data_IF_451425481866
#
_entry.id   IF_451425481866
#
_cell.length_a   1.000
_cell.length_b   1.000
_cell.length_c   1.000
_cell.angle_alpha   90.00
_cell.angle_beta   90.00
_cell.angle_gamma   90.00
#
_symmetry.space_group_name_H-M   'P 1'
#
loop_
_entity.id
_entity.type
_entity.pdbx_description
1 polymer ?
#
# COMPACT_ATOMS: atom_id res chain seq x y z
N UNK A 1 29.95 -20.38 14.07
CA UNK A 1 31.22 -19.87 14.47
C UNK A 1 30.61 -18.61 15.14
N UNK A 2 29.95 -18.05 15.73
CA UNK A 2 28.74 -16.68 15.92
C UNK A 2 28.98 -16.62 17.14
N UNK A 3 29.55 -17.00 18.27
CA UNK A 3 29.75 -16.13 19.70
C UNK A 3 30.27 -16.52 20.96
N UNK A 4 31.56 -16.39 20.28
CA UNK A 4 33.30 -16.46 20.62
C UNK A 4 33.20 -14.89 21.14
N UNK A 5 32.74 -13.57 20.71
CA UNK A 5 33.28 -12.07 20.94
C UNK A 5 32.21 -11.79 22.19
N UNK A 6 31.11 -12.03 22.06
CA UNK A 6 30.83 -11.38 23.39
C UNK A 6 31.00 -11.27 24.69
N UNK A 7 31.44 -12.99 25.22
CA UNK A 7 32.16 -13.29 26.14
C UNK A 7 33.22 -12.97 26.56
N UNK A 8 34.63 -12.20 25.71
CA UNK A 8 35.64 -11.63 26.03
C UNK A 8 35.36 -10.27 26.47
N UNK A 9 33.66 -9.67 26.38
CA UNK A 9 34.14 -8.19 26.52
C UNK A 9 33.59 -7.93 27.76
N UNK A 10 33.06 -9.03 28.73
CA UNK A 10 33.03 -9.14 30.55
C UNK A 10 33.50 -9.58 31.61
N UNK A 11 34.94 -10.22 30.70
CA UNK A 11 35.98 -10.70 31.33
C UNK A 11 36.52 -9.96 32.16
N UNK A 12 36.89 -8.54 31.40
CA UNK A 12 37.89 -7.59 31.53
C UNK A 12 37.79 -6.22 32.48
N UNK A 13 36.42 -6.54 33.32
CA UNK A 13 36.17 -5.56 33.85
C UNK A 13 36.03 -5.76 35.27
N UNK A 14 36.64 -6.96 36.00
CA UNK A 14 36.78 -7.46 37.19
C UNK A 14 37.90 -7.69 38.01
N UNK A 15 39.16 -7.02 37.66
CA UNK A 15 40.77 -7.38 38.05
C UNK A 15 40.91 -6.20 38.35
N UNK A 16 40.66 -5.09 39.58
CA UNK A 16 41.61 -4.24 40.17
C UNK A 16 40.82 -3.03 40.88
N UNK A 17 40.59 -3.70 42.06
CA UNK A 17 40.44 -2.90 43.84
C UNK A 17 40.92 -3.89 44.84
N UNK A 18 42.03 -3.67 45.12
CA UNK A 18 42.70 -3.90 46.17
C UNK A 18 43.78 -3.10 46.65
N UNK A 19 43.99 -1.93 47.49
CA UNK A 19 44.92 -0.84 47.68
C UNK A 19 44.36 0.01 48.56
N UNK A 20 44.22 0.42 50.02
CA UNK A 20 43.83 1.50 51.16
C UNK A 20 44.14 2.33 50.51
N UNK A 21 43.25 3.61 50.96
CA UNK A 21 43.31 4.85 51.22
C UNK A 21 42.60 5.42 52.07
N UNK A 22 42.50 5.60 53.34
CA UNK A 22 41.41 6.43 53.98
C UNK A 22 41.25 7.69 54.06
N UNK A 23 40.81 8.39 52.83
CA UNK A 23 40.43 9.99 52.48
C UNK A 23 39.09 10.36 52.26
N UNK A 24 38.50 11.54 52.76
CA UNK A 24 37.45 11.92 52.94
C UNK A 24 37.01 12.50 51.73
N UNK A 25 36.69 11.48 50.44
CA UNK A 25 35.93 12.21 49.33
C UNK A 25 34.47 12.52 49.53
N UNK A 26 34.15 13.72 49.53
CA UNK A 26 33.03 14.17 49.19
C UNK A 26 32.56 13.78 48.05
N UNK A 27 31.78 12.86 48.08
CA UNK A 27 30.87 12.65 47.18
C UNK A 27 30.11 13.71 46.25
N UNK A 28 30.40 14.75 45.61
CA UNK A 28 29.93 15.64 44.93
C UNK A 28 28.78 14.78 43.94
N UNK A 29 27.72 14.47 44.61
CA UNK A 29 26.77 13.72 43.44
C UNK A 29 26.69 14.41 42.22
N UNK A 30 26.76 13.99 40.91
CA UNK A 30 26.23 14.58 40.03
C UNK A 30 25.35 14.91 39.55
N UNK A 31 24.94 15.95 39.98
CA UNK A 31 23.56 16.44 39.58
C UNK A 31 22.92 16.44 38.22
N UNK A 32 22.54 15.47 37.58
CA UNK A 32 22.16 14.89 36.27
C UNK A 32 21.49 16.42 36.18
N UNK A 33 21.67 17.38 35.64
CA UNK A 33 21.04 18.58 34.94
C UNK A 33 19.75 18.11 34.59
N UNK A 34 18.85 18.59 34.98
CA UNK A 34 17.20 18.25 34.37
C UNK A 34 17.07 18.60 32.84
N UNK A 35 17.06 17.03 31.76
CA UNK A 35 17.51 17.43 31.06
C UNK A 35 16.36 18.22 30.10
N UNK A 36 16.46 19.42 30.24
CA UNK A 36 15.09 20.17 29.56
C UNK A 36 14.96 19.66 28.14
N UNK A 37 13.28 19.49 28.15
CA UNK A 37 12.80 18.67 27.01
C UNK A 37 13.26 19.77 25.91
N UNK A 38 14.46 19.43 24.77
CA UNK A 38 14.53 20.52 23.83
C UNK A 38 13.01 20.25 22.82
N UNK A 39 13.02 21.89 22.95
CA UNK A 39 11.92 22.22 21.65
C UNK A 39 11.58 21.59 20.67
N UNK A 40 10.94 20.66 20.14
CA UNK A 40 11.20 20.60 18.80
C UNK A 40 11.50 21.29 17.19
N UNK A 41 12.70 20.87 16.20
CA UNK A 41 13.22 21.74 15.73
C UNK A 41 12.13 21.93 14.15
N UNK A 42 11.15 21.11 14.21
CA UNK A 42 9.69 21.18 13.37
C UNK A 42 8.95 20.24 13.28
N UNK A 43 7.62 20.04 12.81
CA UNK A 43 6.83 19.50 12.93
C UNK A 43 6.18 19.12 11.43
N UNK A 44 6.43 17.93 11.46
CA UNK A 44 5.88 17.19 10.09
C UNK A 44 4.30 15.81 10.36
N UNK A 45 3.73 16.75 8.79
CA UNK A 45 2.29 15.78 9.32
C UNK A 45 2.36 14.60 8.14
N UNK A 46 2.51 13.38 8.11
CA UNK A 46 2.09 12.43 7.11
C UNK A 46 1.01 12.37 7.00
N UNK A 47 0.16 11.98 5.78
CA UNK A 47 -1.02 11.79 5.58
C UNK A 47 -0.91 10.68 4.52
N UNK A 48 -1.46 9.45 5.09
CA UNK A 48 -1.83 8.09 4.66
C UNK A 48 -0.62 7.18 5.51
N UNK A 49 -1.02 6.27 6.23
CA UNK A 49 -0.51 5.08 6.61
C UNK A 49 -0.15 3.65 5.91
N UNK A 50 -0.36 4.27 4.37
CA UNK A 50 0.90 2.79 3.64
C UNK A 50 1.84 2.76 3.92
N UNK A 51 2.43 1.73 2.65
CA UNK A 51 3.75 1.70 2.55
C UNK A 51 4.72 2.90 2.78
N UNK A 52 4.55 3.79 2.01
CA UNK A 52 5.22 5.41 2.05
C UNK A 52 5.23 5.78 2.84
N UNK A 53 4.32 6.41 3.40
CA UNK A 53 3.82 7.46 4.64
C UNK A 53 4.19 6.41 6.14
N UNK A 54 4.10 5.55 5.99
CA UNK A 54 4.72 5.05 7.35
C UNK A 54 6.05 4.87 7.36
N UNK A 55 6.70 4.19 6.18
CA UNK A 55 8.08 4.37 6.35
C UNK A 55 8.56 5.43 6.48
N UNK A 56 8.12 6.52 5.99
CA UNK A 56 8.67 8.19 5.73
C UNK A 56 8.46 9.08 7.31
N UNK A 57 7.19 8.49 8.09
CA UNK A 57 7.10 9.10 9.61
C UNK A 57 8.23 8.02 10.30
N UNK A 58 8.42 7.01 10.04
CA UNK A 58 9.26 6.15 11.20
C UNK A 58 11.00 6.48 11.09
N UNK A 59 11.16 7.11 9.42
CA UNK A 59 12.85 7.43 9.55
C UNK A 59 12.50 8.51 9.78
N UNK A 60 11.62 9.64 9.53
CA UNK A 60 11.76 11.32 9.97
C UNK A 60 12.01 11.63 11.49
N UNK A 61 11.35 10.29 12.11
CA UNK A 61 11.62 10.04 13.93
C UNK A 61 13.18 9.62 14.25
N UNK A 62 13.54 8.57 13.49
CA UNK A 62 14.94 7.48 13.65
C UNK A 62 16.04 9.21 13.22
N UNK A 63 16.18 9.61 11.69
CA UNK A 63 17.21 10.64 11.30
C UNK A 63 17.16 11.52 11.68
N UNK A 64 15.79 12.22 12.33
CA UNK A 64 16.51 13.26 13.41
C UNK A 64 16.45 13.11 15.00
N UNK A 65 17.12 11.72 15.30
CA UNK A 65 16.90 11.62 16.72
C UNK A 65 15.89 11.75 17.35
N UNK A 66 14.86 11.70 16.94
CA UNK A 66 13.45 12.45 17.75
C UNK A 66 13.34 14.19 17.74
N UNK A 67 14.27 14.88 17.22
CA UNK A 67 13.59 16.07 17.33
C UNK A 67 12.77 16.50 16.34
N UNK A 68 12.49 15.78 15.70
CA UNK A 68 11.13 16.70 14.86
C UNK A 68 9.58 15.88 15.30
N UNK A 69 8.94 16.39 15.70
CA UNK A 69 7.44 16.33 16.16
C UNK A 69 6.64 15.60 14.60
N UNK A 70 6.07 14.26 14.40
CA UNK A 70 5.98 13.77 13.60
C UNK A 70 4.36 12.99 13.69
N UNK A 71 3.42 13.73 13.03
CA UNK A 71 2.01 13.04 13.10
C UNK A 71 1.84 12.16 11.84
N UNK A 72 1.49 11.19 11.74
CA UNK A 72 0.72 10.36 11.18
C UNK A 72 -1.05 9.96 10.74
N UNK A 73 -1.06 10.65 10.22
CA UNK A 73 -3.27 10.97 9.65
C UNK A 73 -3.63 9.54 9.01
N UNK A 74 -4.31 8.53 9.30
CA UNK A 74 -4.37 7.63 8.54
C UNK A 74 -5.98 7.01 9.34
N UNK A 75 -6.84 6.97 8.34
CA UNK A 75 -8.40 6.81 8.54
C UNK A 75 -8.61 5.16 9.11
N UNK A 76 -7.86 4.44 8.75
CA UNK A 76 -7.91 3.12 9.16
C UNK A 76 -7.10 2.55 10.24
N UNK A 77 -7.59 2.15 11.10
CA UNK A 77 -7.15 1.71 12.60
C UNK A 77 -6.09 0.60 12.48
N UNK A 78 -5.84 0.52 10.96
CA UNK A 78 -4.82 -1.54 10.87
C UNK A 78 -4.51 -1.43 9.34
N UNK A 79 -3.41 -1.48 9.42
CA UNK A 79 -2.60 -1.67 7.93
C UNK A 79 -3.25 -2.77 7.48
N UNK A 80 -3.75 -3.15 6.14
CA UNK A 80 -3.85 -4.50 5.26
C UNK A 80 -3.00 -4.24 3.82
N UNK A 81 -1.90 -5.14 3.97
CA UNK A 81 -1.01 -5.15 2.96
C UNK A 81 -1.33 -5.66 1.63
N UNK A 82 -1.78 -4.43 0.58
CA UNK A 82 -2.02 -4.66 -0.43
C UNK A 82 -1.10 -6.13 -1.51
N UNK A 83 0.33 -6.28 -1.84
CA UNK A 83 1.03 -6.90 -2.21
C UNK A 83 1.41 -8.08 -1.92
N UNK A 84 1.03 -8.68 -1.01
CA UNK A 84 0.71 -10.12 -0.30
C UNK A 84 -1.16 -10.73 -0.06
N UNK A 85 -1.72 -9.31 -0.78
CA UNK A 85 -3.42 -9.82 -0.68
C UNK A 85 -3.52 -10.85 -1.68
N UNK A 86 -3.16 -11.49 -2.49
CA UNK A 86 -3.18 -12.32 -3.60
C UNK A 86 -2.81 -13.65 -2.99
N UNK A 87 -2.64 -14.04 -2.09
CA UNK A 87 -1.91 -15.02 -1.17
C UNK A 87 -3.15 -15.88 -0.50
N UNK A 88 -3.79 -14.79 0.12
CA UNK A 88 -4.97 -15.07 0.62
C UNK A 88 -6.39 -15.12 -0.45
N UNK A 89 -6.06 -14.44 -1.51
CA UNK A 89 -7.16 -15.36 -2.82
C UNK A 89 -6.45 -16.48 -3.15
N UNK A 90 -5.27 -17.04 -3.15
CA UNK A 90 -5.05 -18.32 -3.23
C UNK A 90 -5.34 -19.13 -2.11
N UNK A 91 -5.77 -18.84 -1.03
CA UNK A 91 -5.73 -19.76 0.17
C UNK A 91 -4.61 -20.00 1.09
N UNK A 92 -3.27 -19.61 1.01
CA UNK A 92 -2.33 -19.41 1.73
C UNK A 92 -1.85 -18.73 2.67
N UNK A 93 -2.56 -17.96 2.97
CA UNK A 93 -3.00 -17.09 3.60
C UNK A 93 -3.99 -16.31 4.49
N UNK A 94 -3.82 -16.11 5.32
CA UNK A 94 -5.41 -15.19 6.15
C UNK A 94 -5.56 -13.90 6.44
N UNK A 95 -6.69 -12.95 5.96
CA UNK A 95 -6.43 -11.61 6.35
C UNK A 95 -5.39 -11.40 7.67
N UNK A 96 -5.86 -12.00 8.44
CA UNK A 96 -4.99 -12.10 9.92
C UNK A 96 -3.49 -11.78 9.80
N UNK A 97 -2.92 -12.62 8.82
CA UNK A 97 -1.67 -12.84 8.51
C UNK A 97 -1.02 -11.40 7.98
N UNK A 98 -1.84 -10.56 6.87
CA UNK A 98 -1.64 -9.48 6.08
C UNK A 98 -2.21 -8.26 7.01
N UNK A 99 -2.37 -8.14 8.02
CA UNK A 99 -2.76 -7.35 8.80
C UNK A 99 -2.06 -6.91 10.06
N UNK A 100 -1.93 -5.43 10.18
CA UNK A 100 -0.93 -5.13 10.81
C UNK A 100 -1.33 -3.68 11.56
N UNK A 101 -1.20 -3.48 13.13
CA UNK A 101 -1.45 -2.19 13.82
C UNK A 101 -0.28 -1.27 13.95
N UNK A 102 -0.59 -0.11 13.89
CA UNK A 102 0.65 1.16 14.59
C UNK A 102 1.15 1.37 15.37
N UNK A 103 1.49 0.11 16.16
CA UNK A 103 2.41 0.40 17.26
C UNK A 103 3.43 0.45 17.09
N UNK A 104 3.97 -0.10 16.93
CA UNK A 104 5.83 0.16 16.39
C UNK A 104 5.70 1.36 15.70
N UNK A 105 4.90 2.33 15.50
CA UNK A 105 5.40 3.77 14.56
C UNK A 105 4.92 4.49 15.81
N UNK A 106 4.39 3.83 16.67
CA UNK A 106 4.27 4.70 18.51
C UNK A 106 5.19 3.96 19.33
N UNK A 107 5.60 3.45 19.22
CA UNK A 107 7.17 2.86 19.72
C UNK A 107 8.44 3.96 19.52
N UNK A 108 8.26 4.14 18.56
CA UNK A 108 9.41 4.86 17.63
C UNK A 108 9.13 6.41 17.79
N UNK A 109 7.79 6.88 18.42
CA UNK A 109 7.60 8.12 18.60
C UNK A 109 6.77 9.11 18.12
N UNK A 110 6.23 8.27 16.58
CA UNK A 110 5.44 9.10 15.74
C UNK A 110 4.23 9.29 16.90
N UNK A 111 3.16 10.16 16.60
CA UNK A 111 2.06 10.48 16.71
C UNK A 111 1.01 10.31 15.95
N UNK A 112 0.27 8.69 16.16
CA UNK A 112 -0.72 8.00 14.89
C UNK A 112 -2.47 8.63 15.09
N UNK A 113 -2.55 9.21 14.37
CA UNK A 113 -4.00 9.84 14.46
C UNK A 113 -4.83 9.16 13.67
N UNK A 114 -5.61 8.65 13.92
CA UNK A 114 -7.14 7.84 13.36
C UNK A 114 -8.38 8.71 13.15
N UNK A 115 -8.28 9.51 11.98
CA UNK A 115 -8.82 10.45 10.78
C UNK A 115 -8.70 10.88 9.79
N UNK A 116 -9.55 11.40 9.17
CA UNK A 116 -9.51 11.51 7.49
C UNK A 116 -9.00 12.98 7.63
N UNK A 117 -8.46 12.87 6.43
CA UNK A 117 -8.17 14.76 6.17
C UNK A 117 -8.54 15.15 5.16
N UNK A 118 -10.00 16.52 5.57
CA UNK A 118 -10.86 16.71 4.33
C UNK A 118 -10.20 17.70 3.60
N UNK A 119 -9.32 18.45 3.93
CA UNK A 119 -8.69 20.02 3.43
C UNK A 119 -7.04 20.01 3.65
N UNK A 120 -6.37 20.66 3.15
CA UNK A 120 -5.15 21.08 2.91
C UNK A 120 -4.97 22.56 2.72
N UNK A 121 -5.00 23.69 3.14
CA UNK A 121 -4.51 25.13 3.42
C UNK A 121 -3.04 24.97 2.95
N UNK A 122 -2.32 24.87 1.82
CA UNK A 122 -1.03 24.51 1.32
C UNK A 122 -0.36 26.29 2.13
N UNK A 123 -1.11 27.12 1.42
CA UNK A 123 -0.55 28.86 1.61
C UNK A 123 -0.20 28.65 3.09
N UNK A 124 -1.87 28.57 4.00
CA UNK A 124 -1.74 28.43 5.44
C UNK A 124 -0.59 27.55 6.60
N UNK A 125 -0.19 26.61 5.60
CA UNK A 125 0.73 25.32 5.97
C UNK A 125 -0.67 24.76 7.13
N UNK A 126 -1.94 24.55 6.74
CA UNK A 126 -2.58 23.87 7.94
C UNK A 126 -3.56 22.96 7.27
N UNK A 127 -3.53 21.18 7.89
CA UNK A 127 -4.03 20.28 7.60
C UNK A 127 -5.52 20.40 8.55
N UNK A 128 -6.76 20.29 7.95
CA UNK A 128 -8.06 20.07 8.45
C UNK A 128 -8.81 18.86 8.49
N UNK A 129 -9.35 17.89 9.80
CA UNK A 129 -9.63 16.74 10.08
C UNK A 129 -11.02 16.91 10.00
N UNK A 130 -11.65 14.98 9.57
CA UNK A 130 -13.39 15.05 9.64
C UNK A 130 -14.01 15.32 10.67
N UNK A 131 -13.52 15.03 11.88
CA UNK A 131 -14.05 14.91 13.05
C UNK A 131 -13.33 14.54 14.81
N UNK A 132 -12.36 14.59 14.77
CA UNK A 132 -11.36 14.18 16.17
C UNK A 132 -10.61 15.10 16.47
N UNK A 133 -9.66 15.80 15.58
CA UNK A 133 -8.68 16.63 16.00
C UNK A 133 -8.77 17.79 15.38
N UNK A 134 -8.85 18.75 16.25
CA UNK A 134 -8.28 20.36 15.32
C UNK A 134 -7.54 20.62 14.45
N UNK A 135 -7.70 21.69 13.22
CA UNK A 135 -6.83 22.29 12.46
C UNK A 135 -5.54 22.05 13.27
N UNK A 136 -4.46 21.85 12.45
CA UNK A 136 -3.18 21.30 12.90
C UNK A 136 -2.38 21.97 11.92
N UNK A 137 -1.30 23.09 12.18
CA UNK A 137 -0.78 23.56 11.55
C UNK A 137 1.06 22.36 11.80
N UNK A 138 1.36 22.89 10.13
CA UNK A 138 2.99 22.05 9.91
C UNK A 138 4.01 23.19 8.71
N UNK A 139 5.38 22.31 9.48
CA UNK A 139 6.56 23.21 8.96
C UNK A 139 6.69 22.53 7.40
N UNK A 140 6.35 21.14 7.33
CA UNK A 140 6.41 19.95 6.13
C UNK A 140 5.35 19.05 6.11
N UNK A 141 4.56 18.73 5.21
CA UNK A 141 3.50 18.11 4.64
C UNK A 141 4.04 16.73 3.56
N UNK A 142 3.92 15.48 4.14
CA UNK A 142 4.32 14.31 3.60
C UNK A 142 2.65 14.01 3.29
N UNK A 143 2.51 13.59 1.96
CA UNK A 143 1.01 13.14 1.33
C UNK A 143 1.52 11.78 0.67
N UNK A 144 0.92 10.55 0.93
CA UNK A 144 1.29 9.28 0.69
C UNK A 144 0.20 8.48 0.59
N UNK A 145 -1.07 8.89 -0.05
CA UNK A 145 -2.29 8.87 -0.54
C UNK A 145 -2.78 7.34 -1.45
N UNK A 146 -1.94 6.51 -1.98
CA UNK A 146 -1.80 5.18 -2.43
C UNK A 146 -2.67 6.07 -3.95
N UNK A 147 -3.44 4.93 -4.68
CA UNK A 147 -4.37 5.17 -5.62
C UNK A 147 -6.26 5.05 -5.26
N UNK A 148 -6.66 5.79 -6.10
CA UNK A 148 -8.26 5.78 -6.33
C UNK A 148 -9.00 5.03 -7.52
N UNK A 149 -9.60 4.87 -7.84
CA UNK A 149 -10.15 3.94 -8.87
C UNK A 149 -11.03 5.33 -9.59
N UNK A 150 -11.09 4.58 -11.45
CA UNK A 150 -12.07 5.57 -11.68
C UNK A 150 -12.98 4.44 -12.67
N UNK A 151 -14.02 4.31 -11.89
CA UNK A 151 -15.18 3.14 -11.89
C UNK A 151 -16.09 3.76 -12.96
N UNK A 152 -16.31 5.15 -13.39
CA UNK A 152 -16.99 5.88 -13.96
C UNK A 152 -16.69 5.14 -15.81
N UNK A 153 -15.33 4.87 -15.71
CA UNK A 153 -15.13 4.53 -17.01
C UNK A 153 -15.20 3.32 -17.29
N UNK A 154 -16.13 2.57 -16.94
CA UNK A 154 -16.72 1.02 -17.16
C UNK A 154 -18.43 1.05 -16.94
N UNK A 155 -18.75 0.77 -18.23
CA UNK A 155 -20.21 0.84 -17.86
C UNK A 155 -20.63 -0.21 -17.32
N UNK A 156 -21.72 0.52 -15.89
CA UNK A 156 -22.74 -0.32 -15.34
C UNK A 156 -21.82 -0.81 -13.98
N UNK A 157 -20.51 -0.20 -13.52
CA UNK A 157 -19.63 -0.65 -12.65
C UNK A 157 -20.51 0.44 -11.78
N UNK A 158 -20.88 0.96 -11.41
CA UNK A 158 -21.88 1.50 -10.48
C UNK A 158 -21.71 0.99 -9.08
N UNK A 159 -22.40 1.59 -8.11
CA UNK A 159 -21.93 1.09 -6.43
C UNK A 159 -23.04 0.07 -6.18
N UNK A 160 -24.00 -0.01 -6.77
CA UNK A 160 -24.43 -1.58 -6.74
C UNK A 160 -24.28 -2.84 -7.05
N UNK A 161 -23.47 -2.43 -8.52
CA UNK A 161 -22.67 -3.26 -8.58
C UNK A 161 -21.25 -3.64 -8.74
N UNK A 162 -20.83 -2.66 -7.71
CA UNK A 162 -19.22 -3.19 -7.10
C UNK A 162 -19.45 -4.13 -5.68
N UNK A 163 -20.96 -4.22 -5.29
CA UNK A 163 -20.95 -5.22 -4.47
C UNK A 163 -21.23 -6.59 -4.74
N UNK A 164 -21.18 -6.69 -6.32
CA UNK A 164 -20.79 -8.26 -6.52
C UNK A 164 -19.46 -8.31 -7.37
N UNK A 165 -19.40 -7.40 -8.15
CA UNK A 165 -17.84 -6.90 -9.31
C UNK A 165 -16.69 -6.76 -8.60
N UNK A 166 -16.25 -7.36 -7.15
CA UNK A 166 -14.86 -6.71 -7.22
C UNK A 166 -13.56 -6.59 -7.47
N UNK A 167 -13.02 -5.29 -6.96
CA UNK A 167 -11.70 -5.31 -7.77
C UNK A 167 -11.05 -5.98 -6.76
N UNK A 168 -11.17 -5.85 -5.30
CA UNK A 168 -10.33 -6.32 -4.31
C UNK A 168 -8.40 -6.06 -4.69
N UNK A 169 -8.32 -4.65 -5.21
CA UNK A 169 -7.06 -3.97 -5.53
C UNK A 169 -6.53 -3.64 -4.17
N UNK A 170 -7.26 -2.70 -3.49
CA UNK A 170 -7.25 -2.68 -2.19
C UNK A 170 -7.43 -3.56 -1.08
N UNK A 171 -6.12 -3.87 -0.58
CA UNK A 171 -6.14 -4.99 0.37
C UNK A 171 -7.19 -4.83 1.51
N UNK A 172 -8.39 -5.64 1.88
CA UNK A 172 -9.52 -5.10 2.97
C UNK A 172 -10.55 -6.22 2.82
N UNK A 173 -11.88 -5.51 3.05
CA UNK A 173 -13.10 -6.32 3.36
C UNK A 173 -12.99 -7.24 1.56
N UNK A 174 -12.73 -6.29 0.64
CA UNK A 174 -13.27 -7.06 -0.73
C UNK A 174 -12.35 -7.97 -0.91
N UNK A 175 -11.16 -8.22 -0.51
CA UNK A 175 -10.14 -9.09 -0.72
C UNK A 175 -10.91 -10.85 -0.02
N UNK A 176 -11.60 -10.75 0.89
CA UNK A 176 -12.08 -11.27 1.49
C UNK A 176 -13.28 -11.80 0.96
N UNK A 177 -13.87 -10.86 0.20
CA UNK A 177 -15.33 -11.15 -0.40
C UNK A 177 -15.12 -12.31 -1.61
N UNK A 178 -13.49 -11.83 -1.92
CA UNK A 178 -13.37 -12.13 -3.51
C UNK A 178 -13.09 -13.66 -3.06
N UNK A 179 -12.43 -14.17 -1.99
CA UNK A 179 -11.92 -15.24 -1.87
C UNK A 179 -13.37 -16.45 -1.33
N UNK A 180 -14.13 -15.99 -0.93
CA UNK A 180 -15.58 -16.03 -0.46
C UNK A 180 -15.85 -16.18 -2.15
N UNK A 181 -16.13 -15.27 -2.70
CA UNK A 181 -16.62 -16.14 -3.90
C UNK A 181 -16.12 -17.27 -5.08
N UNK A 182 -14.42 -17.16 -4.76
CA UNK A 182 -13.86 -17.97 -5.56
C UNK A 182 -14.16 -19.53 -4.62
N UNK A 183 -14.72 -19.35 -3.81
CA UNK A 183 -14.71 -21.02 -2.29
C UNK A 183 -16.27 -21.48 -3.11
N UNK A 184 -17.30 -20.35 -3.51
CA UNK A 184 -18.46 -20.65 -3.62
C UNK A 184 -19.01 -20.71 -4.60
N UNK A 185 -18.19 -20.94 -5.51
CA UNK A 185 -17.92 -20.99 -7.41
C UNK A 185 -18.09 -22.37 -7.46
N UNK A 186 -19.41 -23.03 -8.27
CA UNK A 186 -19.17 -24.31 -8.92
C UNK A 186 -17.64 -25.21 -9.35
N UNK A 187 -17.11 -25.75 -9.51
CA UNK A 187 -16.07 -26.83 -10.24
C UNK A 187 -16.66 -26.70 -11.97
N UNK A 188 -16.18 -26.05 -12.28
CA UNK A 188 -16.08 -25.86 -13.63
C UNK A 188 -16.39 -24.62 -14.13
N UNK A 189 -16.61 -23.55 -13.22
CA UNK A 189 -16.84 -22.18 -13.37
C UNK A 189 -15.40 -21.17 -13.73
N UNK A 190 -15.93 -20.13 -14.08
CA UNK A 190 -15.31 -19.27 -14.93
C UNK A 190 -15.01 -17.95 -13.71
N UNK A 191 -13.55 -18.03 -13.49
CA UNK A 191 -13.33 -16.11 -12.88
C UNK A 191 -13.11 -15.34 -14.48
N UNK A 192 -13.37 -14.45 -14.37
CA UNK A 192 -12.82 -13.76 -15.08
C UNK A 192 -11.97 -12.36 -14.51
N UNK A 193 -10.84 -12.01 -15.35
CA UNK A 193 -9.94 -11.13 -14.47
C UNK A 193 -9.93 -9.71 -14.98
N UNK A 194 -10.31 -8.76 -15.22
CA UNK A 194 -10.00 -7.44 -16.11
C UNK A 194 -8.86 -6.81 -15.72
N UNK A 195 -8.12 -6.52 -16.86
CA UNK A 195 -6.90 -5.24 -16.40
C UNK A 195 -6.61 -4.48 -16.73
N UNK A 196 -6.75 -3.42 -16.19
CA UNK A 196 -7.18 -1.83 -17.06
C UNK A 196 -5.70 -1.86 -17.53
N UNK A 197 -5.76 -0.66 -18.94
CA UNK A 197 -5.07 -0.07 -19.39
C UNK A 197 -3.61 0.71 -18.96
N UNK A 198 -2.03 0.41 -19.28
CA UNK A 198 -1.38 1.14 -18.23
C UNK A 198 -1.20 2.88 -18.47
N UNK A 199 -0.87 3.40 -17.69
CA UNK A 199 -0.30 2.75 -16.28
C UNK A 199 -1.43 2.53 -15.23
N UNK A 200 -1.20 1.57 -14.11
CA UNK A 200 -1.28 0.79 -13.07
C UNK A 200 -0.50 0.42 -12.13
N UNK A 201 -0.99 0.56 -10.88
CA UNK A 201 -0.34 0.49 -9.69
C UNK A 201 0.31 -1.31 -10.38
N UNK A 202 1.66 -1.95 -9.44
CA UNK A 202 1.86 -3.30 -9.03
C UNK A 202 1.18 -4.04 -10.30
N UNK A 203 2.21 -3.66 -11.61
CA UNK A 203 2.13 -4.22 -13.07
C UNK A 203 2.17 -5.74 -13.07
N UNK A 204 3.27 -6.58 -12.08
CA UNK A 204 2.95 -8.11 -11.95
C UNK A 204 1.89 -8.72 -11.00
N UNK A 205 0.95 -7.44 -10.29
CA UNK A 205 -0.19 -8.06 -9.53
C UNK A 205 -1.24 -8.92 -10.08
N UNK A 206 -1.91 -8.52 -11.17
CA UNK A 206 -2.98 -9.04 -12.12
C UNK A 206 -2.53 -10.79 -12.20
N UNK A 207 -1.36 -10.63 -13.13
CA UNK A 207 -0.95 -11.95 -13.71
C UNK A 207 -0.65 -12.72 -12.01
N UNK A 208 0.51 -12.32 -11.24
CA UNK A 208 0.47 -13.09 -9.90
C UNK A 208 -0.86 -13.41 -9.39
N UNK A 209 -1.84 -12.87 -9.55
CA UNK A 209 -3.10 -13.23 -8.91
C UNK A 209 -4.19 -14.00 -9.69
N UNK A 210 -4.04 -14.50 -10.95
CA UNK A 210 -4.12 -15.09 -12.09
C UNK A 210 -3.08 -16.68 -11.32
N UNK A 211 -2.38 -16.70 -11.26
CA UNK A 211 -1.34 -17.39 -10.95
C UNK A 211 -2.12 -18.27 -9.50
N UNK A 212 -2.38 -17.20 -8.98
CA UNK A 212 -2.48 -17.69 -7.18
C UNK A 212 -4.33 -18.32 -7.15
N UNK A 213 -5.18 -18.00 -7.90
CA UNK A 213 -6.18 -18.00 -8.39
C UNK A 213 -6.20 -20.04 -9.20
N UNK A 214 -5.10 -20.04 -10.58
CA UNK A 214 -5.35 -21.12 -10.84
C UNK A 214 -4.62 -21.82 -10.37
N UNK A 215 -3.42 -21.94 -8.93
CA UNK A 215 -2.98 -22.88 -7.97
C UNK A 215 -4.32 -23.12 -7.10
N UNK A 216 -5.12 -22.43 -6.67
CA UNK A 216 -6.55 -23.09 -6.06
C UNK A 216 -7.12 -23.83 -7.05
N UNK A 217 -7.54 -23.57 -8.13
CA UNK A 217 -8.23 -24.08 -8.87
C UNK A 217 -7.81 -25.40 -8.93
N UNK A 218 -6.49 -25.99 -9.45
CA UNK A 218 -5.95 -26.71 -9.38
C UNK A 218 -5.82 -27.87 -8.49
N UNK A 219 -6.21 -27.26 -7.59
CA UNK A 219 -6.20 -28.09 -5.76
C UNK A 219 -7.23 -28.32 -5.50
N UNK A 220 -8.34 -27.52 -5.84
CA UNK A 220 -9.80 -27.52 -5.22
C UNK A 220 -10.89 -27.58 -6.61
N UNK A 221 -10.79 -26.99 -7.32
CA UNK A 221 -11.53 -26.76 -8.18
C UNK A 221 -11.52 -27.03 -9.87
N UNK A 222 -10.66 -28.48 -10.26
CA UNK A 222 -9.96 -28.73 -11.39
C UNK A 222 -10.72 -28.34 -12.64
N UNK A 223 -11.24 -28.17 -13.41
CA UNK A 223 -12.63 -28.43 -13.98
C UNK A 223 -12.86 -26.39 -14.20
N UNK A 224 -12.63 -25.88 -13.25
CA UNK A 224 -12.53 -24.24 -13.45
C UNK A 224 -11.67 -23.78 -14.62
N UNK A 225 -11.55 -22.22 -14.99
CA UNK A 225 -10.70 -21.61 -15.41
C UNK A 225 -10.74 -20.36 -15.04
N UNK A 226 -9.62 -19.75 -15.44
CA UNK A 226 -8.86 -18.17 -15.12
C UNK A 226 -8.82 -17.72 -16.56
N UNK A 227 -9.87 -16.87 -16.80
CA UNK A 227 -9.81 -16.27 -17.94
C UNK A 227 -9.26 -14.63 -17.78
N UNK A 228 -8.09 -13.83 -18.11
CA UNK A 228 -7.77 -12.71 -18.03
C UNK A 228 -7.98 -12.03 -19.05
N UNK A 229 -8.96 -11.01 -18.99
CA UNK A 229 -8.45 -9.72 -20.19
C UNK A 229 -8.26 -8.35 -19.95
N UNK A 230 -7.28 -8.55 -20.71
CA UNK A 230 -5.91 -7.76 -20.63
C UNK A 230 -6.32 -6.31 -21.49
N UNK A 231 -6.52 -5.10 -21.16
CA UNK A 231 -6.74 -3.73 -22.28
C UNK A 231 -5.29 -3.61 -22.51
N UNK A 232 -4.02 -4.02 -22.54
CA UNK A 232 -3.19 -4.54 -23.19
C UNK A 232 -2.44 -5.01 -24.16
N UNK A 233 -1.49 -4.85 -25.23
CA UNK A 233 -1.45 -5.63 -26.01
C UNK A 233 -0.98 -6.95 -25.59
N UNK A 234 -0.17 -6.94 -24.48
CA UNK A 234 0.93 -8.29 -24.07
C UNK A 234 1.25 -7.80 -22.45
N UNK A 235 1.41 -8.66 -22.26
CA UNK A 235 1.92 -9.02 -20.27
C UNK A 235 2.78 -7.70 -20.03
N UNK A 236 2.18 -7.02 -19.46
CA UNK A 236 2.90 -5.42 -18.85
C UNK A 236 4.08 -5.85 -18.39
N UNK A 237 4.36 -6.73 -17.78
CA UNK A 237 5.61 -7.17 -16.51
C UNK A 237 5.88 -8.47 -16.58
N UNK A 238 6.87 -8.96 -16.38
CA UNK A 238 7.44 -10.21 -16.14
C UNK A 238 7.23 -11.19 -17.24
N UNK A 239 6.50 -11.08 -18.40
CA UNK A 239 5.71 -11.36 -19.51
C UNK A 239 5.96 -12.90 -19.90
N UNK A 240 7.76 -13.03 -20.47
CA UNK A 240 8.36 -15.21 -20.21
C UNK A 240 8.21 -15.52 -19.22
N UNK A 241 8.17 -14.88 -18.02
CA UNK A 241 7.91 -15.96 -16.77
C UNK A 241 6.37 -16.30 -16.81
N UNK A 242 5.44 -15.36 -16.32
CA UNK A 242 3.86 -15.79 -16.36
C UNK A 242 3.56 -16.50 -17.56
N UNK A 243 4.05 -16.17 -18.65
CA UNK A 243 3.95 -17.19 -19.84
C UNK A 243 4.03 -18.59 -19.68
N UNK A 244 5.40 -18.33 -19.38
CA UNK A 244 6.06 -19.67 -18.73
C UNK A 244 5.35 -20.85 -17.89
N UNK A 245 4.89 -19.96 -16.50
CA UNK A 245 4.15 -20.69 -15.77
C UNK A 245 2.89 -20.75 -16.00
N UNK A 246 1.90 -20.20 -16.91
CA UNK A 246 0.93 -20.57 -17.22
C UNK A 246 1.08 -21.93 -18.09
N UNK A 247 1.65 -21.93 -19.10
CA UNK A 247 2.09 -23.03 -20.13
C UNK A 247 2.12 -24.39 -18.90
N UNK A 248 3.00 -24.18 -17.73
CA UNK A 248 3.86 -25.70 -17.59
C UNK A 248 2.76 -25.94 -16.42
N UNK A 249 2.23 -24.71 -15.56
CA UNK A 249 1.97 -25.14 -14.17
C UNK A 249 0.42 -25.55 -14.26
N UNK A 250 -0.28 -24.45 -15.27
CA UNK A 250 -1.76 -23.81 -15.54
C UNK A 250 -2.19 -24.40 -16.50
N UNK A 251 -1.14 -24.98 -17.20
CA UNK A 251 -2.14 -25.93 -18.46
C UNK A 251 -3.43 -26.18 -18.77
N UNK A 252 -4.36 -25.35 -19.61
CA UNK A 252 -6.05 -25.70 -19.74
C UNK A 252 -6.80 -24.98 -18.45
N UNK A 253 -6.18 -24.52 -17.74
CA UNK A 253 -7.00 -23.61 -16.35
C UNK A 253 -6.76 -22.00 -16.47
N UNK A 254 -5.52 -21.69 -17.10
CA UNK A 254 -5.31 -20.17 -17.35
C UNK A 254 -5.71 -20.08 -19.28
N UNK A 255 -6.32 -19.16 -19.34
CA UNK A 255 -6.65 -18.76 -20.95
C UNK A 255 -6.20 -16.86 -20.78
N UNK A 256 -5.22 -15.94 -21.41
CA UNK A 256 -4.92 -14.85 -21.57
C UNK A 256 -5.45 -14.25 -23.21
N UNK A 257 -6.07 -12.97 -22.83
CA UNK A 257 -6.43 -12.51 -24.66
C UNK A 257 -5.70 -10.95 -23.65
N UNK A 258 -5.09 -10.97 -24.36
CA UNK A 258 -4.19 -9.16 -25.02
C UNK A 258 -5.46 -8.39 -25.40
N UNK A 259 -5.17 -6.99 -25.43
CA UNK A 259 -6.21 -6.04 -26.24
C UNK A 259 -8.08 -6.06 -25.69
N UNK A 260 -8.12 -7.12 -24.81
CA UNK A 260 -9.57 -7.06 -24.25
C UNK A 260 -9.65 -6.10 -23.27
N UNK A 261 -9.98 -4.90 -23.66
CA UNK A 261 -10.42 -3.97 -22.44
C UNK A 261 -12.10 -3.96 -22.07
N UNK A 262 -12.11 -4.49 -20.86
CA UNK A 262 -13.33 -3.93 -20.44
C UNK A 262 -13.77 -2.69 -19.89
N UNK A 263 -14.75 -2.75 -20.81
CA UNK A 263 -15.25 -1.18 -21.02
C UNK A 263 -16.73 -1.39 -20.51
N UNK A 264 -17.54 -2.30 -20.03
CA UNK A 264 -18.65 -2.51 -19.58
C UNK A 264 -19.35 -3.92 -18.37
N UNK A 265 -20.33 -3.91 -17.87
CA UNK A 265 -20.72 -5.28 -17.13
C UNK A 265 -21.73 -5.29 -17.49
N UNK A 266 -22.17 -6.35 -17.12
CA UNK A 266 -24.08 -6.99 -16.76
C UNK A 266 -23.80 -7.73 -15.57
N UNK A 267 -25.00 -7.62 -15.09
CA UNK A 267 -24.90 -8.41 -13.71
C UNK A 267 -25.85 -9.62 -13.64
N UNK A 268 -26.52 -9.66 -14.85
CA UNK A 268 -28.05 -10.59 -15.46
C UNK A 268 -27.90 -11.39 -16.60
N UNK A 269 -27.13 -11.91 -17.38
CA UNK A 269 -25.89 -12.33 -17.02
C UNK A 269 -24.96 -11.91 -16.16
N UNK A 270 -24.21 -12.27 -15.29
CA UNK A 270 -22.80 -11.63 -15.02
C UNK A 270 -21.85 -11.98 -15.72
N UNK A 271 -21.63 -10.79 -16.55
CA UNK A 271 -20.74 -10.90 -17.40
C UNK A 271 -19.19 -9.22 -18.02
N UNK A 272 -18.37 -9.74 -18.44
CA UNK A 272 -17.35 -8.41 -18.98
C UNK A 272 -18.00 -8.14 -20.09
N UNK A 273 -17.72 -6.91 -20.84
CA UNK A 273 -18.14 -6.41 -22.37
C UNK A 273 -16.88 -5.93 -22.98
N UNK A 274 -16.46 -6.22 -23.75
CA UNK A 274 -14.87 -5.62 -24.51
C UNK A 274 -15.87 -4.94 -26.28
N UNK A 275 -14.91 -5.02 -26.57
CA UNK A 275 -15.25 -4.05 -27.91
C UNK A 275 -15.76 -5.36 -28.85
N UNK A 276 -15.40 -6.66 -28.53
CA UNK A 276 -15.25 -7.56 -29.38
C UNK A 276 -16.32 -8.77 -29.11
N UNK A 277 -16.69 -9.14 -27.97
CA UNK A 277 -17.76 -9.83 -27.39
C UNK A 277 -18.19 -9.49 -25.97
N UNK A 278 -18.84 -10.23 -25.91
CA UNK A 278 -19.22 -10.55 -24.42
C UNK A 278 -19.02 -11.51 -23.50
N UNK A 279 -18.55 -11.59 -22.46
CA UNK A 279 -17.56 -12.81 -21.85
C UNK A 279 -18.41 -13.21 -20.31
N UNK A 280 -19.29 -14.07 -20.64
CA UNK A 280 -20.02 -14.78 -18.77
C UNK A 280 -18.76 -14.80 -17.86
N UNK A 281 -18.96 -14.75 -16.63
CA UNK A 281 -18.29 -14.82 -15.45
C UNK A 281 -19.49 -15.54 -14.53
N UNK A 282 -18.62 -16.49 -13.86
CA UNK A 282 -19.26 -17.29 -12.19
C UNK A 282 -18.54 -16.31 -11.56
N UNK A 283 -17.63 -15.61 -11.42
CA UNK A 283 -16.92 -14.95 -10.37
C UNK A 283 -15.94 -13.94 -11.26
N UNK A 284 -16.56 -12.34 -11.41
CA UNK A 284 -15.97 -11.25 -11.79
C UNK A 284 -15.25 -10.52 -11.15
N UNK A 285 -13.94 -10.02 -11.59
CA UNK A 285 -12.84 -9.55 -10.50
C UNK A 285 -12.28 -8.76 -11.46
N UNK A 286 -12.97 -7.14 -11.68
CA UNK A 286 -12.56 -5.86 -12.11
C UNK A 286 -11.59 -5.19 -11.10
N UNK A 287 -10.14 -5.19 -12.30
CA UNK A 287 -9.34 -3.99 -11.53
C UNK A 287 -9.64 -3.01 -12.29
N UNK A 288 -9.91 -1.66 -12.28
CA UNK A 288 -10.59 -0.08 -12.52
C UNK A 288 -9.23 0.75 -12.99
N UNK A 289 -9.49 1.38 -14.13
CA UNK A 289 -8.47 2.49 -13.99
C UNK A 289 -7.96 3.28 -12.68
N UNK A 290 -7.02 3.68 -12.47
CA UNK A 290 -6.29 4.01 -11.09
C UNK A 290 -5.71 5.45 -11.85
N UNK A 291 -5.96 6.10 -10.57
CA UNK A 291 -5.34 7.82 -10.19
C UNK A 291 -4.85 7.88 -8.75
N UNK A 292 -4.50 8.80 -8.65
CA UNK A 292 -4.09 9.21 -7.20
C UNK A 292 -5.06 9.15 -6.03
N UNK A 293 -4.98 9.35 -4.94
CA UNK A 293 -5.87 8.88 -4.23
C UNK A 293 -6.42 10.63 -3.52
N UNK A 294 -7.72 9.95 -3.61
CA UNK A 294 -8.90 10.91 -3.48
C UNK A 294 -8.22 12.72 -3.00
N UNK A 295 -7.49 12.62 -1.61
CA UNK A 295 -6.87 13.77 -0.97
C UNK A 295 -5.78 14.42 -2.08
N UNK A 296 -5.44 14.04 -2.83
CA UNK A 296 -4.58 14.15 -3.53
C UNK A 296 -4.90 15.76 -4.51
N UNK A 297 -6.69 15.13 -5.04
CA UNK A 297 -7.35 15.86 -5.80
C UNK A 297 -7.81 17.30 -4.63
N UNK A 298 -7.92 16.71 -3.64
CA UNK A 298 -8.67 17.78 -2.97
C UNK A 298 -7.75 18.73 -2.83
N UNK A 299 -6.56 18.54 -2.58
CA UNK A 299 -5.38 19.22 -1.89
C UNK A 299 -4.79 19.72 -3.48
N UNK A 300 -5.28 19.97 -4.52
CA UNK A 300 -4.26 20.52 -5.51
C UNK A 300 -3.16 20.04 -5.84
N UNK A 301 -2.85 18.32 -5.75
CA UNK A 301 -1.64 18.15 -5.85
C UNK A 301 -0.91 17.37 -7.17
N UNK A 302 -2.44 17.43 -8.24
CA UNK A 302 -2.48 16.68 -9.57
C UNK A 302 -2.05 17.63 -10.32
N UNK A 303 -1.04 17.27 -11.29
CA UNK A 303 -0.17 18.04 -12.05
C UNK A 303 0.24 17.31 -13.38
N UNK A 304 0.27 15.56 -13.08
CA UNK A 304 0.54 14.79 -14.17
C UNK A 304 -0.83 14.25 -14.78
N UNK A 305 -0.89 14.62 -15.75
CA UNK A 305 -1.83 13.55 -17.25
C UNK A 305 -3.64 13.98 -16.38
N UNK A 306 -4.21 14.53 -15.77
CA UNK A 306 -5.04 14.65 -14.58
C UNK A 306 -5.27 13.48 -13.64
N UNK A 307 -4.10 13.29 -13.60
CA UNK A 307 -4.34 11.45 -12.57
C UNK A 307 -3.55 11.56 -11.70
N UNK A 308 -1.84 12.73 -11.91
CA UNK A 308 -1.32 11.79 -10.96
C UNK A 308 -0.36 12.59 -10.10
N UNK A 309 0.31 13.15 -9.29
CA UNK A 309 1.07 14.15 -8.29
C UNK A 309 2.21 14.19 -9.52
N UNK A 310 2.66 15.45 -9.80
CA UNK A 310 3.94 15.51 -10.25
C UNK A 310 5.12 16.27 -9.08
N UNK A 311 6.24 15.44 -9.21
CA UNK A 311 7.28 15.79 -8.01
C UNK A 311 9.00 16.30 -8.78
N UNK A 312 9.63 16.79 -7.53
CA UNK A 312 10.98 16.89 -8.12
C UNK A 312 11.66 15.69 -8.18
N UNK A 313 12.53 15.32 -8.25
CA UNK A 313 12.77 14.00 -7.99
C UNK A 313 13.89 13.21 -7.41
N UNK A 314 14.67 14.61 -6.99
CA UNK A 314 14.85 14.44 -5.46
C UNK A 314 14.92 14.60 -4.45
N UNK A 315 13.82 15.49 -4.03
CA UNK A 315 13.15 16.06 -3.02
C UNK A 315 11.96 15.38 -2.84
N UNK A 316 11.25 14.98 -3.91
CA UNK A 316 10.23 14.23 -3.84
C UNK A 316 8.98 15.54 -3.86
N UNK A 317 9.66 16.87 -3.55
CA UNK A 317 8.40 17.85 -3.02
C UNK A 317 7.62 17.96 -4.60
N UNK A 318 6.29 18.24 -3.94
CA UNK A 318 4.99 18.66 -5.17
C UNK A 318 5.46 19.59 -6.38
N UNK A 319 4.88 19.94 -7.63
CA UNK A 319 5.23 20.55 -8.74
C UNK A 319 4.22 21.62 -8.15
N UNK A 320 3.35 21.24 -7.85
CA UNK A 320 2.14 22.36 -6.99
C UNK A 320 2.65 23.21 -5.96
N UNK A 321 2.95 22.65 -4.87
CA UNK A 321 2.87 23.36 -3.84
C UNK A 321 4.28 23.19 -3.17
N UNK A 322 4.97 24.29 -2.39
CA UNK A 322 6.10 23.92 -1.58
C UNK A 322 5.78 23.76 -0.26
N UNK A 323 7.12 23.31 0.43
CA UNK A 323 6.80 22.10 2.04
C UNK A 323 5.50 20.87 1.40
N UNK A 324 5.44 20.32 0.63
CA UNK A 324 4.30 19.50 0.58
C UNK A 324 5.17 18.42 -0.26
N UNK A 325 5.90 17.19 0.73
CA UNK A 325 6.04 16.17 -0.30
C UNK A 325 4.95 15.26 -0.85
N UNK A 326 5.17 14.51 -1.90
CA UNK A 326 4.29 13.21 -2.19
C UNK A 326 4.85 11.75 -2.42
N UNK A 327 4.46 11.06 -2.08
CA UNK A 327 5.02 9.76 -2.19
C UNK A 327 4.06 8.86 -2.48
N UNK A 328 4.59 7.58 -2.88
CA UNK A 328 4.19 6.20 -3.34
C UNK A 328 3.77 6.05 -4.59
N UNK A 329 2.61 5.67 -4.64
CA UNK A 329 1.71 5.08 -5.51
C UNK A 329 1.13 6.50 -6.54
N UNK A 330 0.84 7.59 -5.91
CA UNK A 330 0.11 9.03 -6.05
C UNK A 330 1.14 10.07 -6.90
N UNK A 331 2.47 9.36 -7.14
CA UNK A 331 3.20 9.83 -7.87
C UNK A 331 3.49 9.35 -9.08
N UNK A 332 3.32 10.48 -10.32
CA UNK A 332 4.03 10.06 -11.76
C UNK A 332 5.92 10.23 -11.88
N UNK A 333 6.33 9.37 -11.07
CA UNK A 333 7.65 9.32 -10.93
C UNK A 333 8.69 9.13 -11.77
N UNK A 334 8.06 8.27 -13.03
CA UNK A 334 8.97 7.84 -14.48
C UNK A 334 7.78 7.80 -15.32
N UNK A 335 7.58 7.76 -16.93
CA UNK A 335 7.16 7.33 -17.91
C UNK A 335 8.01 5.62 -17.81
N UNK A 336 6.95 4.89 -18.01
CA UNK A 336 7.13 3.09 -18.14
C UNK A 336 7.92 3.05 -16.78
N UNK A 337 8.16 3.25 -15.62
CA UNK A 337 8.31 3.32 -14.60
C UNK A 337 7.43 2.19 -13.62
N UNK A 338 7.12 0.85 -13.31
CA UNK A 338 6.08 0.31 -12.67
C UNK A 338 6.80 0.74 -11.01
N UNK A 339 5.42 1.01 -10.63
CA UNK A 339 5.29 0.96 -9.28
C UNK A 339 4.30 0.42 -8.30
N UNK A 340 4.71 -0.32 -7.71
CA UNK A 340 4.57 -1.07 -6.80
C UNK A 340 4.68 -1.04 -5.26
N UNK A 341 3.74 -0.77 -4.44
CA UNK A 341 3.67 -0.62 -3.01
C UNK A 341 4.86 0.44 -2.02
#
# INVERSE_FOLDING_TARGET
>A
MKNLYRRRFLEASAAGIAGAGLGSLSITGCATAPVTPQRPIGRVIVIGGGFGGATAARYLRLWSGGNIEVFLVERNTRFVSCPISNLVLGGSRSMADITRGYDGLRDAGVQVLHDEVTEVDAAKRIVKFKAKYADMSYDRLVVSPGVDFMFDQIEGLNEQARQTVLHAWKAGPETAALRAQLEAMRDGGVFVLSIPRVPYRCPPGPYERACQVAAYFKAAKPRSKVLILDANEDVTSKGPLFKAAWKELYGGIVEYRGNSEVKGIDLKPLAAKTDFDTVRADVLNVVPPMRAGDVARSTGLITANNRWCGVDWLTLESLAHKNVHVLGDATLSAPGMPKSG
#
